data_IF_302436628814
#
_entry.id   IF_302436628814
#
_cell.length_a   1.000
_cell.length_b   1.000
_cell.length_c   1.000
_cell.angle_alpha   90.00
_cell.angle_beta   90.00
_cell.angle_gamma   90.00
#
_symmetry.space_group_name_H-M   'P 1'
#
loop_
_entity.id
_entity.type
_entity.pdbx_description
1 polymer ?
#
# COMPACT_ATOMS: atom_id res chain seq x y z
N UNK A 1 5.46 14.23 -9.57
CA UNK A 1 6.04 13.14 -9.59
C UNK A 1 5.91 12.34 -8.22
N UNK A 2 5.41 11.14 -8.53
CA UNK A 2 5.22 10.25 -6.94
C UNK A 2 6.70 9.78 -7.06
N UNK A 3 6.82 9.10 -5.53
CA UNK A 3 7.90 8.19 -5.22
C UNK A 3 7.44 7.07 -5.12
N UNK A 4 7.79 6.11 -4.96
CA UNK A 4 7.53 4.17 -4.89
C UNK A 4 8.35 4.44 -3.60
N UNK A 5 8.04 4.18 -2.73
CA UNK A 5 8.39 3.87 -1.63
C UNK A 5 8.90 2.13 -0.59
N UNK A 6 7.59 1.76 -1.43
CA UNK A 6 7.08 0.16 -1.43
C UNK A 6 6.83 -0.11 -2.48
N UNK A 7 7.29 -1.66 -2.37
CA UNK A 7 6.95 -2.65 -3.62
C UNK A 7 6.94 -4.12 -3.17
N UNK A 8 5.38 -4.59 -2.84
CA UNK A 8 6.02 -6.16 -2.33
C UNK A 8 5.26 -6.83 -3.78
N UNK A 9 5.10 -8.15 -3.63
CA UNK A 9 4.58 -9.03 -4.78
C UNK A 9 4.06 -10.49 -4.25
N UNK A 10 2.97 -11.24 -4.61
CA UNK A 10 2.90 -12.44 -4.20
C UNK A 10 2.39 -12.74 -2.74
N UNK A 11 1.72 -11.70 -2.58
CA UNK A 11 0.88 -10.98 -0.90
C UNK A 11 -0.10 -12.11 -0.45
N UNK A 12 -0.29 -13.73 -1.41
CA UNK A 12 -0.91 -14.30 -0.73
C UNK A 12 -2.22 -14.71 -1.56
N UNK A 13 -2.94 -15.36 -0.77
CA UNK A 13 -4.68 -15.38 -0.61
C UNK A 13 -5.79 -14.79 0.38
N UNK A 14 -5.02 -14.07 1.29
CA UNK A 14 -5.44 -13.96 2.53
C UNK A 14 -6.54 -12.22 1.94
N UNK A 15 -7.44 -12.03 2.70
CA UNK A 15 -8.75 -11.40 2.46
C UNK A 15 -8.04 -10.13 3.05
N UNK A 16 -6.66 -9.97 3.96
CA UNK A 16 -6.46 -8.98 4.59
C UNK A 16 -4.69 -8.77 4.35
N UNK A 17 -4.16 -7.70 3.92
CA UNK A 17 -2.87 -7.47 4.20
C UNK A 17 -2.42 -6.55 5.09
N UNK A 18 -1.39 -6.34 5.87
CA UNK A 18 -1.16 -5.81 6.72
C UNK A 18 0.40 -5.38 6.22
N UNK A 19 0.69 -3.83 6.27
CA UNK A 19 1.93 -3.59 6.73
C UNK A 19 2.43 -2.32 7.51
N UNK A 20 3.49 -1.81 7.92
CA UNK A 20 3.93 -0.96 9.13
C UNK A 20 4.19 0.15 8.18
N UNK A 21 3.50 1.43 8.99
CA UNK A 21 3.36 2.87 8.28
C UNK A 21 4.71 3.51 9.69
N UNK A 22 5.17 2.36 10.42
CA UNK A 22 6.08 3.31 11.66
C UNK A 22 7.50 3.81 11.05
N UNK A 23 7.55 3.46 10.13
CA UNK A 23 8.98 4.16 8.86
C UNK A 23 8.84 4.80 8.32
N UNK A 24 6.94 5.61 8.08
CA UNK A 24 7.17 6.30 7.02
C UNK A 24 7.07 8.10 7.80
N UNK A 25 7.44 8.96 6.95
CA UNK A 25 7.18 10.19 8.09
C UNK A 25 5.64 10.54 7.71
N UNK A 26 5.60 11.75 8.43
CA UNK A 26 3.67 12.61 8.45
C UNK A 26 3.75 12.90 6.42
N UNK A 27 2.50 12.70 6.14
CA UNK A 27 2.19 12.88 4.96
C UNK A 27 0.59 11.81 4.22
N UNK A 28 0.67 12.26 3.31
CA UNK A 28 -0.49 11.67 2.16
C UNK A 28 0.58 10.33 1.47
N UNK A 29 -0.20 9.22 1.73
CA UNK A 29 0.34 8.01 1.10
C UNK A 29 -0.63 7.29 0.42
N UNK A 30 -0.57 6.77 -1.19
CA UNK A 30 -1.30 6.04 -1.86
C UNK A 30 -1.33 4.29 -1.97
N UNK A 31 -1.30 3.44 -1.48
CA UNK A 31 -1.55 2.16 -1.25
C UNK A 31 -2.34 1.78 -2.90
N UNK A 32 -1.80 0.87 -3.80
CA UNK A 32 -2.24 0.56 -4.71
C UNK A 32 -1.86 -1.25 -4.51
N UNK A 33 -3.11 -2.09 -4.74
CA UNK A 33 -3.06 -3.42 -4.68
C UNK A 33 -3.63 -3.92 -6.07
N UNK A 34 -2.55 -4.52 -6.85
CA UNK A 34 -3.20 -5.42 -8.00
C UNK A 34 -3.49 -6.91 -7.83
N UNK A 35 -4.87 -7.56 -7.66
CA UNK A 35 -5.01 -9.01 -8.05
C UNK A 35 -5.02 -9.42 -9.26
N UNK A 36 -4.37 -10.81 -8.98
CA UNK A 36 -4.37 -11.71 -10.29
C UNK A 36 -5.64 -11.61 -11.49
N UNK A 37 -6.45 -11.25 -10.62
CA UNK A 37 -7.76 -11.49 -11.69
C UNK A 37 -7.67 -9.53 -12.32
N UNK A 38 -6.58 -8.75 -12.25
CA UNK A 38 -6.83 -7.27 -12.68
C UNK A 38 -7.55 -6.65 -12.04
N UNK A 39 -8.04 -6.72 -11.09
CA UNK A 39 -9.02 -5.79 -9.85
C UNK A 39 -7.85 -4.95 -9.50
N UNK A 40 -7.56 -3.45 -9.85
CA UNK A 40 -6.89 -2.73 -8.89
C UNK A 40 -7.75 -1.68 -7.30
N UNK A 41 -6.57 -2.00 -6.30
CA UNK A 41 -7.77 -1.18 -5.35
C UNK A 41 -6.67 -0.12 -4.87
N UNK A 42 -7.04 1.36 -4.62
CA UNK A 42 -6.46 2.48 -4.38
C UNK A 42 -7.10 2.93 -3.21
N UNK A 43 -6.14 3.51 -2.04
CA UNK A 43 -6.11 3.66 -0.57
C UNK A 43 -5.27 5.16 -0.35
N UNK A 44 -6.11 5.38 0.12
CA UNK A 44 -5.54 6.86 0.80
C UNK A 44 -5.43 6.37 1.92
N UNK A 45 -3.41 6.36 2.91
CA UNK A 45 -3.53 7.04 4.01
C UNK A 45 -2.82 8.30 4.45
N UNK A 46 -3.35 8.67 5.34
CA UNK A 46 -2.84 10.18 5.90
C UNK A 46 -2.03 9.36 7.68
N UNK A 47 -0.66 9.32 7.34
CA UNK A 47 0.72 8.98 8.48
C UNK A 47 0.62 10.53 9.21
N UNK A 48 -0.12 10.58 10.33
CA UNK A 48 0.65 11.32 11.39
C UNK A 48 1.10 10.64 12.22
N UNK A 49 2.84 10.60 13.28
CA UNK A 49 2.99 10.55 13.78
C UNK A 49 3.22 11.19 15.16
#
# INVERSE_FOLDING_TARGET
MGRIILTQSRLGTDSTYVFSTSNLSDGIYIMKITTRDKTEMGTKIIVKN
#
